data_IF_189249237302
#
_entry.id   IF_189249237302
#
_cell.length_a   1.000
_cell.length_b   1.000
_cell.length_c   1.000
_cell.angle_alpha   90.00
_cell.angle_beta   90.00
_cell.angle_gamma   90.00
#
_symmetry.space_group_name_H-M   'P 1'
#
loop_
_entity.id
_entity.type
_entity.pdbx_description
1 polymer ?
#
# COMPACT_ATOMS: atom_id res chain seq x y z
N UNK A 1 30.53 -23.66 2.75
CA UNK A 1 29.74 -22.95 4.06
C UNK A 1 28.47 -22.42 3.29
N UNK A 2 27.66 -22.97 4.24
CA UNK A 2 25.91 -23.04 3.54
C UNK A 2 25.38 -21.61 3.61
N UNK A 3 25.28 -20.94 2.61
CA UNK A 3 24.34 -19.57 2.97
C UNK A 3 23.46 -19.77 3.93
N UNK A 4 23.16 -18.68 4.50
CA UNK A 4 22.16 -18.65 5.59
C UNK A 4 20.58 -18.06 4.41
N UNK A 5 19.25 -19.21 4.01
CA UNK A 5 18.14 -18.19 3.39
C UNK A 5 17.61 -17.52 4.06
N UNK A 6 16.56 -16.91 3.24
CA UNK A 6 15.82 -15.60 4.18
C UNK A 6 14.46 -16.37 4.87
N UNK A 7 14.55 -17.69 4.33
CA UNK A 7 13.74 -18.54 5.09
C UNK A 7 14.00 -18.69 6.27
N UNK A 8 15.18 -19.39 6.99
CA UNK A 8 15.71 -19.62 7.65
C UNK A 8 15.60 -18.77 8.57
N UNK A 9 16.07 -17.43 8.02
CA UNK A 9 16.55 -16.13 9.12
C UNK A 9 14.99 -15.70 9.72
N UNK A 10 14.04 -15.71 8.40
CA UNK A 10 13.01 -15.00 9.55
C UNK A 10 11.59 -15.61 9.09
N UNK A 11 11.16 -15.94 7.63
CA UNK A 11 10.09 -16.26 6.95
C UNK A 11 9.00 -17.20 7.67
N UNK A 12 10.28 -18.33 8.31
CA UNK A 12 9.37 -19.60 9.50
C UNK A 12 8.53 -18.87 10.48
N UNK A 13 9.10 -17.73 10.93
CA UNK A 13 8.70 -17.43 12.33
C UNK A 13 7.57 -16.27 11.94
N UNK A 14 7.63 -15.91 11.26
CA UNK A 14 6.60 -14.77 10.59
C UNK A 14 4.94 -15.32 10.18
N UNK A 15 3.90 -15.02 11.46
CA UNK A 15 2.84 -15.69 11.24
C UNK A 15 1.66 -14.84 10.34
N UNK A 16 1.95 -13.54 10.00
CA UNK A 16 1.06 -12.88 8.98
C UNK A 16 1.78 -11.56 7.87
N UNK A 17 1.51 -11.91 7.03
CA UNK A 17 2.18 -10.73 5.57
C UNK A 17 2.12 -8.98 6.27
N UNK A 18 1.66 -8.40 7.25
CA UNK A 18 1.87 -6.98 7.19
C UNK A 18 2.40 -6.67 7.98
N UNK A 19 3.54 -5.79 8.19
CA UNK A 19 4.83 -5.82 8.38
C UNK A 19 4.62 -4.12 8.94
N UNK A 20 3.45 -3.42 9.20
CA UNK A 20 3.06 -2.17 10.01
C UNK A 20 3.41 -2.49 11.53
N UNK A 21 3.69 -1.99 12.61
CA UNK A 21 4.63 -2.20 13.61
C UNK A 21 3.27 -1.27 14.01
N UNK A 22 2.22 -1.62 15.55
CA UNK A 22 3.10 -3.15 16.22
C UNK A 22 2.49 -4.45 15.26
N UNK A 23 2.98 -5.63 15.25
CA UNK A 23 2.70 -6.39 14.52
C UNK A 23 1.78 -7.61 15.66
N UNK A 24 0.62 -7.43 14.42
CA UNK A 24 -0.39 -8.94 15.43
C UNK A 24 0.49 -9.99 15.81
N UNK A 25 0.89 -10.20 16.86
CA UNK A 25 1.10 -11.74 17.74
C UNK A 25 0.58 -11.88 18.80
N UNK A 26 0.12 -13.41 19.02
CA UNK A 26 -0.37 -14.31 20.38
C UNK A 26 -0.26 -13.44 21.18
N UNK A 27 1.13 -12.46 21.80
CA UNK A 27 0.61 -11.43 23.13
C UNK A 27 -0.34 -10.23 23.11
N UNK A 28 -0.78 -9.94 21.75
CA UNK A 28 -1.58 -8.79 21.57
C UNK A 28 -3.33 -9.45 22.21
N UNK A 29 -3.24 -10.77 21.86
CA UNK A 29 -4.90 -11.83 22.22
C UNK A 29 -5.64 -10.90 23.38
N UNK A 30 -4.57 -11.04 24.19
CA UNK A 30 -4.78 -10.88 25.53
C UNK A 30 -5.51 -9.14 25.79
N UNK A 31 -5.09 -8.13 24.99
CA UNK A 31 -5.80 -7.14 24.80
C UNK A 31 -6.95 -6.94 23.98
N UNK A 32 -7.78 -8.19 23.02
CA UNK A 32 -8.62 -7.98 22.09
C UNK A 32 -9.80 -7.98 22.78
N UNK A 33 -10.30 -6.92 22.54
CA UNK A 33 -11.92 -6.47 22.24
C UNK A 33 -13.08 -7.10 21.66
N UNK A 34 -13.61 -7.64 22.04
CA UNK A 34 -14.82 -8.90 21.01
C UNK A 34 -16.12 -7.89 21.40
N UNK A 35 -16.79 -7.40 22.03
CA UNK A 35 -17.80 -6.75 21.82
C UNK A 35 -17.97 -5.38 20.94
N UNK A 36 -18.84 -5.39 20.13
CA UNK A 36 -19.31 -4.35 19.12
C UNK A 36 -19.32 -2.51 20.32
N UNK A 37 -19.52 -2.88 20.94
CA UNK A 37 -20.55 -1.51 21.64
C UNK A 37 -18.92 -0.93 22.18
N UNK A 38 -18.23 -2.07 23.14
CA UNK A 38 -16.77 -1.65 23.58
C UNK A 38 -15.79 -1.20 22.05
N UNK A 39 -15.93 -2.40 21.52
CA UNK A 39 -15.10 -1.65 19.96
C UNK A 39 -15.12 -0.13 19.50
N UNK A 40 -16.64 0.21 19.65
CA UNK A 40 -17.03 1.44 19.06
C UNK A 40 -16.57 2.93 20.08
N UNK A 41 -16.77 2.45 21.41
CA UNK A 41 -16.14 3.13 22.43
C UNK A 41 -14.46 3.40 22.35
N UNK A 42 -13.81 2.21 22.46
CA UNK A 42 -12.46 2.07 22.02
C UNK A 42 -11.89 2.79 20.33
N UNK A 43 -12.26 3.01 19.96
CA UNK A 43 -12.24 3.64 18.28
C UNK A 43 -12.63 5.10 18.86
N UNK A 44 -13.76 5.58 19.27
CA UNK A 44 -13.75 6.76 19.41
C UNK A 44 -12.99 7.89 20.46
N UNK A 45 -12.75 6.75 21.63
CA UNK A 45 -11.90 7.30 22.87
C UNK A 45 -10.42 7.50 22.44
N UNK A 46 -10.03 6.93 21.65
CA UNK A 46 -8.33 6.43 20.59
C UNK A 46 -8.13 7.94 19.70
N UNK A 47 -9.33 8.18 19.16
CA UNK A 47 -9.27 9.38 17.89
C UNK A 47 -9.84 10.89 18.18
N UNK A 48 -10.25 10.60 19.61
CA UNK A 48 -10.85 11.79 20.14
C UNK A 48 -9.64 12.16 20.89
N UNK A 49 -8.68 12.05 21.26
CA UNK A 49 -7.18 11.90 22.06
C UNK A 49 -6.15 12.23 20.83
N UNK A 50 -6.20 12.63 19.85
CA UNK A 50 -5.31 12.89 18.45
C UNK A 50 -6.15 14.22 18.03
N UNK A 51 -5.42 14.74 17.51
CA UNK A 51 -5.48 16.77 16.83
C UNK A 51 -4.96 16.16 15.34
N UNK A 52 -4.24 15.00 15.50
CA UNK A 52 -4.01 14.46 13.35
C UNK A 52 -4.37 13.01 13.29
N UNK A 53 -4.52 12.73 12.07
CA UNK A 53 -4.69 11.85 11.34
C UNK A 53 -4.23 11.72 10.36
N UNK A 54 -3.78 10.35 10.05
CA UNK A 54 -3.90 9.84 8.61
C UNK A 54 -5.01 8.84 8.04
N UNK A 55 -5.50 8.97 6.92
CA UNK A 55 -6.47 8.14 6.48
C UNK A 55 -5.69 7.47 5.07
N UNK A 56 -6.34 5.60 4.95
CA UNK A 56 -6.21 5.22 4.02
C UNK A 56 -7.01 4.75 3.51
N UNK A 57 -7.15 4.35 1.92
CA UNK A 57 -8.88 3.63 1.68
C UNK A 57 -7.77 2.29 0.80
N UNK A 58 -8.45 1.06 1.08
CA UNK A 58 -7.67 0.25 0.90
C UNK A 58 -8.78 -0.28 -0.48
N UNK A 59 -8.37 -0.37 -1.81
CA UNK A 59 -9.60 -0.51 -2.87
C UNK A 59 -8.65 -2.38 -3.42
N UNK A 60 -9.27 -3.11 -2.88
CA UNK A 60 -9.01 -4.45 -3.23
C UNK A 60 -8.80 -5.50 -4.57
N UNK A 61 -9.39 -4.74 -5.83
CA UNK A 61 -9.86 -5.36 -7.00
C UNK A 61 -8.07 -4.83 -7.56
N UNK A 62 -8.33 -5.97 -8.75
CA UNK A 62 -6.95 -6.06 -9.67
C UNK A 62 -7.54 -7.12 -10.91
N UNK A 63 -6.64 -6.61 -12.16
CA UNK A 63 -7.50 -7.73 -13.09
C UNK A 63 -6.94 -8.67 -13.16
N UNK A 64 -5.80 -9.12 -12.48
CA UNK A 64 -5.43 -10.25 -12.26
C UNK A 64 -4.47 -10.39 -10.79
N UNK A 65 -4.33 -11.57 -10.23
CA UNK A 65 -3.62 -11.49 -8.17
C UNK A 65 -2.28 -11.92 -9.13
N UNK A 66 -1.26 -11.45 -8.84
CA UNK A 66 0.74 -11.19 -9.16
C UNK A 66 0.41 -12.50 -7.73
N UNK A 67 1.46 -13.48 -8.08
CA UNK A 67 1.77 -14.66 -7.49
C UNK A 67 2.53 -14.23 -5.98
N UNK A 68 3.37 -13.09 -6.19
CA UNK A 68 4.18 -12.53 -4.97
C UNK A 68 3.12 -11.40 -4.25
N UNK A 69 2.12 -11.30 -4.44
CA UNK A 69 1.26 -10.39 -3.77
C UNK A 69 0.38 -10.67 -2.55
N UNK A 70 0.83 -9.72 -1.56
CA UNK A 70 0.50 -10.56 -0.08
C UNK A 70 -0.64 -9.64 0.37
N UNK A 71 -0.94 -8.42 -0.32
CA UNK A 71 -1.84 -7.74 -0.14
C UNK A 71 -3.64 -8.46 -0.39
N UNK A 72 -4.19 -7.60 0.73
CA UNK A 72 -5.89 -8.05 0.41
C UNK A 72 -6.38 -8.13 -1.25
N UNK A 73 -6.68 -9.07 -2.08
CA UNK A 73 -7.18 -8.76 -2.85
C UNK A 73 -7.55 -9.92 -3.70
N UNK A 74 -8.97 -9.00 -4.10
CA UNK A 74 -9.82 -9.60 -5.06
C UNK A 74 -9.39 -10.41 -5.71
N UNK A 75 -9.57 -11.67 -6.72
CA UNK A 75 -9.30 -12.00 -8.07
C UNK A 75 -10.30 -12.10 -8.73
N UNK A 76 -10.12 -11.45 -9.88
CA UNK A 76 -10.72 -11.30 -11.38
C UNK A 76 -12.78 -11.26 -10.51
N UNK A 77 -12.48 -9.55 -10.14
CA UNK A 77 -13.95 -9.40 -9.68
C UNK A 77 -14.85 -9.56 -10.73
N UNK A 78 -16.58 -9.58 -9.75
CA UNK A 78 -17.60 -10.25 -11.19
C UNK A 78 -18.11 -8.65 -11.75
N UNK A 79 -19.21 -8.84 -12.36
CA UNK A 79 -19.43 -7.08 -13.12
C UNK A 79 -20.56 -6.29 -11.82
N UNK A 80 -20.09 -5.17 -11.58
CA UNK A 80 -21.03 -4.43 -10.26
C UNK A 80 -20.56 -4.78 -8.76
N UNK A 81 -19.29 -5.95 -9.18
CA UNK A 81 -18.75 -5.98 -7.51
C UNK A 81 -17.58 -4.66 -7.43
N UNK A 82 -16.90 -3.81 -8.35
CA UNK A 82 -16.48 -2.70 -7.89
C UNK A 82 -17.72 -1.66 -7.49
N UNK A 83 -18.89 -1.60 -7.86
CA UNK A 83 -19.80 0.03 -7.64
C UNK A 83 -20.34 -0.54 -6.29
N UNK A 84 -20.75 -2.06 -6.04
CA UNK A 84 -21.36 -2.05 -4.72
C UNK A 84 -20.28 -1.88 -3.20
N UNK A 85 -19.06 -2.27 -4.21
CA UNK A 85 -18.17 -2.14 -2.78
C UNK A 85 -18.06 -0.49 -2.42
N UNK A 86 -17.96 0.15 -3.81
CA UNK A 86 -17.74 1.28 -3.28
C UNK A 86 -18.66 2.06 -2.72
N UNK A 87 -20.10 1.79 -3.03
CA UNK A 87 -21.07 2.00 -1.95
C UNK A 87 -21.08 1.49 -0.28
N UNK A 88 -20.92 0.67 -0.27
CA UNK A 88 -20.22 0.20 1.57
C UNK A 88 -18.77 0.82 1.90
N UNK A 89 -17.78 0.87 0.78
CA UNK A 89 -16.87 1.85 1.42
C UNK A 89 -17.09 3.45 1.80
N UNK A 90 -18.28 4.15 1.28
CA UNK A 90 -19.12 5.52 1.49
C UNK A 90 -19.74 5.37 2.69
N UNK A 91 -20.28 4.18 3.07
CA UNK A 91 -20.84 3.96 4.59
C UNK A 91 -20.07 3.97 5.49
N UNK A 92 -19.24 2.87 5.51
CA UNK A 92 -17.89 2.81 6.31
C UNK A 92 -17.23 4.17 6.62
N UNK A 93 -17.08 4.91 5.87
CA UNK A 93 -16.42 6.61 5.77
C UNK A 93 -17.11 7.07 6.67
N UNK A 94 -18.76 6.89 6.33
CA UNK A 94 -19.58 7.95 6.90
C UNK A 94 -19.73 7.59 8.57
N UNK A 95 -19.35 6.42 9.27
CA UNK A 95 -19.69 5.92 9.83
C UNK A 95 -18.66 6.68 11.11
N UNK A 96 -17.22 6.65 10.45
CA UNK A 96 -16.45 7.06 11.66
C UNK A 96 -16.62 9.12 11.22
N UNK A 97 -17.42 9.32 10.59
CA UNK A 97 -17.46 11.44 10.06
C UNK A 97 -17.64 11.80 11.02
N UNK A 98 -18.59 11.43 12.19
CA UNK A 98 -18.88 12.45 13.50
C UNK A 98 -17.50 12.38 14.49
N UNK A 99 -16.87 11.34 13.99
CA UNK A 99 -15.76 11.02 15.46
C UNK A 99 -14.49 11.38 14.72
N UNK A 100 -14.35 12.15 13.87
CA UNK A 100 -13.08 12.39 12.99
C UNK A 100 -13.23 13.86 12.53
N UNK A 101 -15.06 14.80 12.34
CA UNK A 101 -14.39 15.85 11.63
C UNK A 101 -13.56 16.95 11.80
N UNK A 102 -13.09 17.02 13.18
CA UNK A 102 -12.95 17.98 13.83
C UNK A 102 -11.31 17.56 13.82
N UNK A 103 -10.49 16.49 13.39
CA UNK A 103 -9.18 16.23 12.83
C UNK A 103 -8.42 16.34 12.02
N UNK A 104 -7.14 17.25 12.06
CA UNK A 104 -6.39 17.53 11.07
C UNK A 104 -6.12 16.22 10.22
N UNK A 105 -6.29 16.51 8.55
CA UNK A 105 -5.88 15.21 8.11
C UNK A 105 -4.78 15.39 7.29
N UNK A 106 -3.70 14.78 7.72
CA UNK A 106 -2.66 15.15 7.72
C UNK A 106 -1.57 14.30 6.23
N UNK A 107 -2.52 12.99 5.99
CA UNK A 107 -2.01 12.26 4.97
C UNK A 107 -3.02 11.64 4.22
N UNK A 108 -3.07 11.31 3.49
CA UNK A 108 -4.32 10.21 2.66
C UNK A 108 -3.45 9.85 1.65
N UNK A 109 -3.79 8.22 1.63
CA UNK A 109 -3.19 7.38 0.00
C UNK A 109 -4.28 6.35 -0.29
N UNK A 110 -4.39 6.13 -1.34
CA UNK A 110 -5.38 5.58 -2.01
C UNK A 110 -4.88 4.44 -2.82
N UNK A 111 -4.68 2.68 -2.33
CA UNK A 111 -4.08 2.39 -2.33
C UNK A 111 -4.88 0.90 -2.50
N UNK A 112 -3.86 -0.23 -2.44
CA UNK A 112 -4.36 -1.89 -1.79
C UNK A 112 -4.27 -2.67 -2.88
N UNK A 113 -5.08 -3.33 -4.17
CA UNK A 113 -4.94 -3.83 -4.77
C UNK A 113 -4.48 -2.86 -6.35
N UNK A 114 -5.67 -2.34 -7.01
CA UNK A 114 -5.53 -1.56 -8.10
C UNK A 114 -6.50 -0.24 -7.73
N UNK A 115 -6.15 0.51 -7.10
CA UNK A 115 -7.27 1.69 -7.38
C UNK A 115 -7.62 2.57 -8.34
N UNK A 116 -7.09 2.14 -9.50
CA UNK A 116 -6.97 2.97 -10.56
C UNK A 116 -7.57 1.74 -11.81
N UNK A 117 -8.22 0.55 -11.29
CA UNK A 117 -9.01 -0.66 -11.87
C UNK A 117 -10.49 0.34 -11.56
N UNK A 118 -10.90 1.07 -11.02
CA UNK A 118 -12.58 1.41 -10.53
C UNK A 118 -12.26 2.54 -11.91
N UNK A 119 -13.98 2.67 -11.81
CA UNK A 119 -14.34 3.67 -12.76
C UNK A 119 -14.08 5.34 -12.24
N UNK A 120 -14.03 6.18 -13.15
CA UNK A 120 -14.19 7.29 -12.87
C UNK A 120 -14.84 8.14 -12.08
N UNK A 121 -15.90 7.34 -11.57
CA UNK A 121 -17.32 7.92 -11.51
C UNK A 121 -16.91 7.21 -9.68
N UNK A 122 -16.73 6.23 -9.64
CA UNK A 122 -16.20 5.51 -7.96
C UNK A 122 -15.02 6.09 -7.50
N UNK A 123 -13.84 6.60 -8.37
CA UNK A 123 -12.45 7.44 -8.07
C UNK A 123 -13.36 8.70 -7.40
N UNK A 124 -14.28 9.43 -8.14
CA UNK A 124 -14.55 10.41 -8.00
C UNK A 124 -15.42 10.62 -6.67
N UNK A 125 -16.39 9.40 -6.56
CA UNK A 125 -17.28 9.23 -5.25
C UNK A 125 -16.58 9.13 -3.82
N UNK A 126 -15.44 8.83 -4.33
CA UNK A 126 -14.06 8.37 -2.96
C UNK A 126 -13.75 9.61 -2.57
N UNK A 127 -12.94 10.17 -3.52
CA UNK A 127 -12.26 11.19 -3.16
C UNK A 127 -13.17 12.50 -2.89
N UNK A 128 -14.69 12.80 -3.12
CA UNK A 128 -15.20 13.89 -2.89
C UNK A 128 -15.83 13.28 -0.83
N UNK A 129 -15.93 12.07 -0.87
CA UNK A 129 -16.27 11.51 0.33
C UNK A 129 -14.74 12.60 1.51
N UNK A 130 -13.42 11.56 0.73
CA UNK A 130 -12.90 11.94 1.95
C UNK A 130 -12.18 13.58 2.03
N UNK A 131 -12.64 14.31 0.91
CA UNK A 131 -12.13 15.85 1.03
C UNK A 131 -13.47 16.64 1.66
N UNK A 132 -14.63 15.74 2.08
CA UNK A 132 -15.21 16.36 3.09
C UNK A 132 -14.25 16.59 4.79
N UNK A 133 -13.44 16.12 4.90
CA UNK A 133 -12.50 16.03 5.73
C UNK A 133 -11.55 16.80 6.00
N UNK A 134 -11.38 17.43 6.85
CA UNK A 134 -10.57 19.03 7.20
C UNK A 134 -9.03 18.14 7.02
N UNK A 135 -9.02 18.83 5.63
CA UNK A 135 -7.59 18.07 4.94
C UNK A 135 -6.55 19.17 5.09
N UNK A 136 -5.50 18.67 5.51
CA UNK A 136 -4.03 19.86 5.65
C UNK A 136 -3.95 20.12 4.57
N UNK A 137 -3.95 21.98 4.19
CA UNK A 137 -3.33 22.66 3.14
C UNK A 137 -2.08 22.28 2.47
N UNK A 138 -2.36 21.95 1.14
CA UNK A 138 -0.72 21.57 0.53
C UNK A 138 -0.91 20.01 0.96
N UNK A 139 -1.54 19.40 1.59
CA UNK A 139 -1.15 18.12 1.51
C UNK A 139 -1.27 17.00 0.24
N UNK A 140 -0.21 16.36 -0.11
CA UNK A 140 -0.44 15.23 -1.16
C UNK A 140 -1.15 14.35 -1.06
N UNK A 141 -2.15 14.15 -1.93
CA UNK A 141 -2.97 12.92 -1.84
C UNK A 141 -2.25 12.25 -3.28
N UNK A 142 -2.16 10.34 -2.59
CA UNK A 142 -1.71 10.11 -3.59
C UNK A 142 -2.46 8.62 -4.12
N UNK A 143 -2.14 8.36 -5.14
CA UNK A 143 -3.04 7.10 -5.67
C UNK A 143 -1.88 6.29 -6.22
N UNK A 144 -2.39 4.75 -6.41
CA UNK A 144 -1.67 3.76 -6.94
C UNK A 144 -2.49 3.05 -7.85
N UNK A 145 -1.57 3.06 -9.47
CA UNK A 145 -2.20 2.38 -10.56
C UNK A 145 -1.01 1.37 -11.13
N UNK A 146 -1.63 0.64 -12.02
CA UNK A 146 -0.29 -0.30 -13.04
C UNK A 146 -0.33 0.30 -14.52
N UNK A 147 1.09 -0.04 -14.68
CA UNK A 147 1.47 0.37 -16.45
C UNK A 147 0.74 0.14 -16.97
N UNK A 148 -0.15 -0.93 -17.45
CA UNK A 148 -1.02 -1.58 -18.22
C UNK A 148 -2.44 -0.58 -18.38
N UNK A 149 -2.97 0.21 -17.17
CA UNK A 149 -4.24 1.07 -17.10
C UNK A 149 -3.84 2.25 -17.11
N UNK A 150 -2.20 2.92 -16.63
CA UNK A 150 -1.79 4.08 -16.93
C UNK A 150 -1.49 4.29 -18.59
N UNK A 151 -1.37 3.07 -19.40
CA UNK A 151 -0.45 3.29 -20.77
C UNK A 151 -2.05 3.58 -21.24
N UNK A 152 -2.84 2.63 -21.20
CA UNK A 152 -3.81 2.08 -22.29
C UNK A 152 -5.65 3.20 -21.95
N UNK A 153 -5.29 4.11 -20.67
CA UNK A 153 -6.74 4.71 -19.90
C UNK A 153 -6.19 6.20 -19.79
N UNK A 154 -5.58 7.38 -20.60
CA UNK A 154 -5.15 8.21 -20.44
C UNK A 154 -6.07 9.61 -19.86
N UNK A 155 -7.10 9.26 -19.79
CA UNK A 155 -8.59 9.81 -19.85
C UNK A 155 -8.65 9.90 -17.47
N UNK A 156 -8.62 8.22 -17.78
CA UNK A 156 -8.49 8.26 -16.07
C UNK A 156 -7.05 8.38 -15.27
N UNK A 157 -5.96 8.48 -16.20
CA UNK A 157 -4.82 9.16 -15.44
C UNK A 157 -5.36 11.23 -15.71
N UNK A 158 -5.50 11.47 -16.16
CA UNK A 158 -6.27 12.94 -16.11
C UNK A 158 -7.35 13.12 -15.25
N UNK A 159 -8.17 12.27 -15.10
CA UNK A 159 -9.66 12.16 -14.19
C UNK A 159 -8.83 12.20 -12.80
N UNK A 160 -7.98 11.57 -12.61
CA UNK A 160 -7.28 11.39 -11.33
C UNK A 160 -6.15 12.71 -10.65
N UNK A 161 -5.69 13.08 -11.60
CA UNK A 161 -4.71 14.85 -11.34
C UNK A 161 -5.86 15.90 -11.13
N UNK A 162 -6.98 15.91 -11.82
CA UNK A 162 -8.79 16.45 -11.97
C UNK A 162 -8.65 16.38 -10.53
N UNK A 163 -9.41 15.72 -9.52
CA UNK A 163 -9.32 14.86 -8.48
C UNK A 163 -8.19 15.40 -7.69
N UNK A 164 -7.79 15.85 -7.60
CA UNK A 164 -6.57 16.83 -6.91
C UNK A 164 -5.09 15.55 -6.17
N UNK A 165 -5.18 14.32 -6.99
CA UNK A 165 -3.98 13.63 -6.73
C UNK A 165 -2.97 14.40 -7.19
N UNK A 166 -1.65 14.32 -6.68
CA UNK A 166 -0.85 14.75 -7.28
C UNK A 166 0.41 14.14 -7.33
N UNK A 167 0.57 13.15 -6.80
CA UNK A 167 1.46 12.00 -6.61
C UNK A 167 0.59 10.74 -7.21
N UNK A 168 1.33 9.59 -8.10
CA UNK A 168 1.14 8.42 -8.56
C UNK A 168 2.21 7.74 -8.05
N UNK A 169 1.90 6.31 -7.45
CA UNK A 169 2.41 5.29 -8.01
C UNK A 169 2.34 4.15 -8.47
N UNK A 170 3.60 3.78 -9.19
CA UNK A 170 3.27 2.17 -10.24
C UNK A 170 3.99 1.70 -9.97
N UNK A 171 3.49 -0.04 -10.26
CA UNK A 171 4.69 -0.71 -9.94
C UNK A 171 4.50 -1.67 -11.32
N UNK A 172 5.94 -1.27 -11.53
CA UNK A 172 6.47 -2.11 -12.58
C UNK A 172 7.17 -3.60 -12.01
N UNK A 173 7.62 -4.04 -10.50
CA UNK A 173 8.38 -4.72 -10.27
C UNK A 173 9.95 -5.17 -11.01
N UNK A 174 9.68 -5.53 -12.25
CA UNK A 174 10.62 -5.73 -12.87
C UNK A 174 10.52 -5.59 -14.63
N UNK A 175 11.49 -5.28 -15.51
CA UNK A 175 11.88 -5.28 -16.69
C UNK A 175 11.66 -6.23 -17.61
N UNK A 176 11.94 -7.47 -16.57
CA UNK A 176 11.95 -8.93 -17.28
C UNK A 176 10.68 -9.71 -17.53
N UNK A 177 10.47 -9.79 -18.88
CA UNK A 177 8.82 -10.30 -19.53
C UNK A 177 9.01 -11.44 -18.84
N UNK A 178 10.44 -12.87 -18.67
CA UNK A 178 10.59 -13.90 -18.45
C UNK A 178 9.90 -13.75 -16.88
N UNK A 179 10.34 -12.77 -16.12
CA UNK A 179 10.05 -12.82 -14.78
C UNK A 179 8.50 -12.11 -14.37
N UNK A 180 8.03 -11.33 -15.05
CA UNK A 180 6.31 -10.53 -15.43
C UNK A 180 5.79 -12.14 -15.67
N UNK A 181 6.01 -12.68 -16.72
CA UNK A 181 5.21 -13.84 -17.01
C UNK A 181 5.06 -15.00 -16.06
N UNK A 182 6.08 -15.07 -15.28
CA UNK A 182 6.39 -16.48 -14.18
C UNK A 182 5.36 -15.38 -12.85
N UNK A 183 5.28 -14.67 -13.11
CA UNK A 183 4.11 -13.93 -11.98
C UNK A 183 2.83 -14.11 -12.44
N UNK A 184 2.85 -13.92 -13.26
CA UNK A 184 1.37 -13.42 -13.95
C UNK A 184 1.19 -12.60 -13.78
N UNK A 185 1.78 -11.41 -14.74
CA UNK A 185 1.56 -9.93 -14.66
C UNK A 185 1.69 -9.51 -15.85
N UNK A 186 1.43 -8.96 -16.68
CA UNK A 186 1.31 -8.00 -17.58
C UNK A 186 2.37 -6.93 -17.80
N UNK A 187 3.11 -7.01 -18.96
CA UNK A 187 4.06 -5.61 -18.80
C UNK A 187 5.04 -5.94 -19.87
N UNK A 188 5.43 -4.78 -20.10
CA UNK A 188 6.69 -4.99 -21.55
C UNK A 188 7.01 -3.22 -21.33
N UNK A 189 8.27 -3.00 -21.67
CA UNK A 189 9.02 -1.70 -22.16
C UNK A 189 7.94 -0.78 -22.62
N UNK A 190 7.46 -0.98 -24.22
CA UNK A 190 6.38 -0.13 -24.36
C UNK A 190 5.53 0.65 -23.45
N UNK A 191 4.60 -0.88 -23.49
CA UNK A 191 3.92 -0.27 -21.55
C UNK A 191 3.95 0.88 -21.29
N UNK A 192 5.60 0.26 -20.46
CA UNK A 192 6.04 1.43 -19.42
C UNK A 192 6.04 2.87 -19.59
N UNK A 193 7.02 2.79 -21.23
CA UNK A 193 7.45 4.28 -21.99
C UNK A 193 5.60 4.89 -22.23
N UNK A 194 4.89 3.89 -22.65
CA UNK A 194 3.87 4.59 -22.65
C UNK A 194 3.01 4.94 -21.35
N UNK A 195 2.62 4.32 -20.52
CA UNK A 195 2.05 4.93 -19.51
C UNK A 195 2.97 5.87 -18.59
N UNK A 196 4.21 6.10 -18.29
CA UNK A 196 5.15 7.33 -18.13
C UNK A 196 4.45 8.47 -18.84
N UNK A 197 4.80 8.54 -20.33
CA UNK A 197 4.44 9.73 -21.33
C UNK A 197 2.82 9.97 -20.69
N UNK A 198 1.92 8.87 -20.75
CA UNK A 198 0.50 9.29 -20.07
C UNK A 198 0.65 10.25 -18.77
N UNK A 199 0.93 9.64 -17.86
CA UNK A 199 1.76 10.39 -16.40
C UNK A 199 2.00 11.21 -16.72
N UNK A 200 2.87 11.78 -17.72
CA UNK A 200 3.27 13.08 -17.75
C UNK A 200 2.41 14.45 -18.64
N UNK A 201 1.55 13.58 -19.56
CA UNK A 201 1.12 14.53 -20.25
C UNK A 201 -0.32 14.74 -19.64
N UNK A 202 -0.45 14.06 -18.41
CA UNK A 202 -2.16 14.32 -17.10
C UNK A 202 -1.48 15.28 -16.11
N UNK A 203 -0.46 15.63 -16.17
CA UNK A 203 0.75 16.68 -15.36
C UNK A 203 0.84 16.06 -14.17
N UNK A 204 1.75 15.06 -13.63
CA UNK A 204 1.89 14.64 -12.66
C UNK A 204 3.49 14.83 -12.68
N UNK A 205 3.97 15.19 -11.84
CA UNK A 205 5.31 15.95 -11.23
C UNK A 205 6.19 15.18 -9.89
N UNK A 206 5.13 14.15 -9.76
CA UNK A 206 5.57 13.11 -8.46
C UNK A 206 5.24 11.65 -9.15
N UNK A 207 5.81 11.38 -9.65
CA UNK A 207 5.72 10.05 -10.38
C UNK A 207 6.67 8.58 -9.40
N UNK A 208 6.34 7.99 -9.01
CA UNK A 208 6.87 6.51 -8.01
C UNK A 208 6.89 5.15 -8.78
N UNK A 209 7.81 4.58 -9.01
CA UNK A 209 8.44 3.36 -9.80
C UNK A 209 8.55 2.60 -8.18
N UNK A 210 7.68 1.50 -8.48
CA UNK A 210 8.03 0.43 -7.72
C UNK A 210 8.61 -0.58 -8.10
N UNK A 211 9.69 -1.30 -7.61
CA UNK A 211 10.39 -1.91 -8.41
C UNK A 211 10.53 -3.40 -7.53
N UNK A 212 10.94 -4.82 -7.84
CA UNK A 212 10.96 -5.77 -6.40
C UNK A 212 12.29 -6.02 -7.06
N UNK A 213 12.79 -6.33 -5.45
CA UNK A 213 14.02 -7.79 -6.12
C UNK A 213 14.16 -9.29 -5.01
N UNK A 214 15.12 -9.88 -5.34
CA UNK A 214 15.15 -11.00 -3.92
C UNK A 214 14.50 -12.40 -4.34
N UNK A 215 13.47 -12.56 -5.87
CA UNK A 215 12.96 -13.36 -6.75
C UNK A 215 14.02 -14.44 -7.09
N UNK A 216 13.64 -16.05 -6.58
CA UNK A 216 14.72 -16.34 -6.71
C UNK A 216 15.49 -16.65 -8.20
N UNK A 217 14.90 -17.06 -9.05
CA UNK A 217 14.76 -17.04 -10.07
C UNK A 217 15.33 -15.27 -11.54
N UNK A 218 15.39 -14.37 -10.41
CA UNK A 218 16.21 -13.16 -10.69
C UNK A 218 17.47 -13.11 -10.61
N UNK A 219 18.39 -12.88 -11.81
CA UNK A 219 19.75 -12.66 -11.64
C UNK A 219 20.11 -11.24 -11.61
N UNK A 220 21.03 -10.94 -10.22
CA UNK A 220 21.76 -9.43 -10.38
C UNK A 220 21.76 -8.69 -11.63
N UNK A 221 22.10 -9.33 -13.00
CA UNK A 221 21.74 -8.23 -13.99
C UNK A 221 20.49 -8.36 -14.52
N UNK A 222 19.54 -9.05 -14.45
CA UNK A 222 18.31 -8.61 -14.57
C UNK A 222 17.70 -7.40 -14.07
N UNK A 223 18.42 -7.65 -12.09
CA UNK A 223 17.53 -6.50 -11.76
C UNK A 223 18.23 -5.04 -11.60
N UNK A 224 19.99 -5.20 -12.24
CA UNK A 224 20.23 -4.00 -12.73
C UNK A 224 20.31 -3.59 -14.15
N UNK A 225 19.37 -4.63 -14.98
CA UNK A 225 18.76 -3.83 -15.90
C UNK A 225 17.35 -3.03 -15.95
N UNK A 226 16.64 -3.97 -15.04
CA UNK A 226 15.28 -3.23 -14.26
C UNK A 226 16.13 -1.14 -13.88
N UNK A 227 17.07 -1.41 -12.81
CA UNK A 227 17.21 0.13 -12.40
C UNK A 227 17.71 1.02 -13.20
N UNK A 228 18.72 0.60 -14.14
CA UNK A 228 18.82 0.82 -14.99
C UNK A 228 17.71 1.59 -16.11
N UNK A 229 17.18 0.94 -16.81
CA UNK A 229 15.83 1.32 -17.72
C UNK A 229 15.01 2.00 -16.43
N UNK A 230 15.02 2.23 -15.48
CA UNK A 230 13.38 2.45 -14.41
C UNK A 230 14.24 4.16 -14.40
N UNK A 231 15.51 4.44 -14.01
CA UNK A 231 16.71 5.59 -14.36
C UNK A 231 16.12 6.02 -15.44
N UNK A 232 16.34 5.51 -16.68
CA UNK A 232 15.94 6.00 -17.91
C UNK A 232 14.45 6.68 -18.07
N UNK A 233 13.84 6.35 -18.08
CA UNK A 233 12.12 7.14 -17.84
C UNK A 233 12.17 8.18 -16.52
N UNK A 234 13.21 8.42 -15.57
CA UNK A 234 12.99 9.61 -15.15
C UNK A 234 11.83 9.83 -13.92
N UNK A 235 11.78 8.97 -13.24
CA UNK A 235 11.21 9.29 -12.58
C UNK A 235 11.63 10.16 -11.00
N UNK A 236 10.70 10.58 -10.47
CA UNK A 236 10.95 11.37 -9.29
C UNK A 236 11.39 10.67 -8.41
N UNK A 237 10.46 9.25 -7.94
CA UNK A 237 10.78 8.43 -6.72
C UNK A 237 10.78 6.91 -7.51
N UNK A 238 11.54 6.68 -6.41
CA UNK A 238 11.85 4.71 -7.13
C UNK A 238 11.58 4.32 -5.51
N UNK A 239 11.03 3.35 -5.72
CA UNK A 239 10.94 2.33 -4.09
C UNK A 239 11.30 0.78 -4.28
N UNK A 240 11.74 0.65 -3.14
CA UNK A 240 12.85 -1.02 -3.63
C UNK A 240 11.90 -1.48 -2.86
N UNK A 241 11.51 -2.76 -3.35
CA UNK A 241 11.00 -3.60 -2.04
C UNK A 241 11.56 -5.17 -2.17
N UNK A 242 12.19 -5.35 -1.40
CA UNK A 242 12.14 -7.01 -1.15
C UNK A 242 10.51 -8.09 -1.63
N UNK A 243 11.01 -8.81 -2.12
CA UNK A 243 10.25 -10.12 -1.92
C UNK A 243 10.21 -10.69 -0.45
N UNK A 244 9.04 -10.39 -0.09
CA UNK A 244 8.81 -11.15 1.64
C UNK A 244 8.23 -12.69 1.36
N UNK A 245 8.02 -13.44 0.11
CA UNK A 245 7.28 -14.70 -0.22
C UNK A 245 6.05 -14.55 1.30
N UNK A 246 5.94 -14.00 2.81
CA UNK A 246 4.87 -14.87 3.06
C UNK A 246 3.72 -14.97 2.78
N UNK A 247 2.75 -15.77 2.87
CA UNK A 247 1.64 -15.80 2.10
C UNK A 247 1.51 -15.97 1.20
N UNK A 248 2.33 -15.82 -0.01
CA UNK A 248 2.13 -15.46 -1.55
C UNK A 248 2.19 -17.02 -1.74
N UNK A 249 1.78 -17.20 -3.42
CA UNK A 249 2.23 -18.14 -4.11
C UNK A 249 3.61 -18.19 -4.53
N UNK A 250 4.47 -17.52 -4.01
CA UNK A 250 5.97 -18.05 -3.82
C UNK A 250 6.73 -18.39 -2.86
N UNK A 251 5.83 -18.84 -1.75
CA UNK A 251 6.31 -18.86 -0.32
C UNK A 251 7.44 -20.52 -0.53
N UNK A 252 7.30 -20.80 -1.27
CA UNK A 252 8.28 -22.50 -1.17
C UNK A 252 9.96 -21.95 -1.75
N UNK A 253 9.55 -20.53 -2.52
CA UNK A 253 10.74 -20.84 -3.33
C UNK A 253 11.90 -19.60 -2.21
N UNK A 254 11.41 -19.45 -1.15
CA UNK A 254 12.15 -18.94 -0.35
C UNK A 254 13.27 -19.15 0.29
N UNK A 255 12.85 -20.94 0.32
CA UNK A 255 13.76 -21.37 0.57
C UNK A 255 15.61 -21.78 0.02
N UNK A 256 15.42 -21.42 -1.11
CA UNK A 256 16.54 -21.19 -2.26
C UNK A 256 16.95 -19.59 -2.47
N UNK A 257 16.46 -18.67 -1.29
CA UNK A 257 17.09 -16.78 -1.64
C UNK A 257 17.44 -17.05 -0.81
N UNK A 258 19.25 -16.21 -0.53
CA UNK A 258 19.99 -16.11 0.06
C UNK A 258 19.77 -14.46 0.95
N UNK A 259 20.46 -14.45 1.90
CA UNK A 259 20.60 -13.25 2.50
C UNK A 259 21.51 -12.61 1.59
N UNK A 260 22.44 -12.99 1.28
CA UNK A 260 23.66 -12.39 0.09
C UNK A 260 23.23 -12.05 -1.11
N UNK A 261 22.23 -13.19 -1.82
CA UNK A 261 21.85 -12.37 -2.83
C UNK A 261 21.11 -11.28 -2.65
N UNK A 262 20.30 -11.17 -1.61
CA UNK A 262 18.94 -9.68 -1.45
C UNK A 262 19.99 -9.08 -1.12
N UNK A 263 20.89 -8.68 0.15
CA UNK A 263 22.48 -8.03 0.22
C UNK A 263 22.80 -7.28 -1.26
N UNK A 264 23.05 -8.29 -1.83
CA UNK A 264 23.94 -7.75 -2.93
C UNK A 264 22.90 -6.93 -3.87
N UNK A 265 21.85 -7.63 -4.52
CA UNK A 265 21.13 -6.62 -5.49
C UNK A 265 21.01 -5.84 -4.60
N UNK A 266 20.36 -5.73 -3.35
CA UNK A 266 20.49 -3.88 -2.75
C UNK A 266 21.63 -3.09 -2.92
N UNK A 267 22.94 -3.14 -3.15
CA UNK A 267 23.79 -2.65 -2.80
C UNK A 267 24.12 -2.44 -4.53
N UNK A 268 23.61 -3.16 -5.54
CA UNK A 268 23.42 -3.01 -6.82
C UNK A 268 22.79 -1.80 -7.06
N UNK A 269 21.57 -1.84 -6.56
CA UNK A 269 20.63 -1.20 -7.18
C UNK A 269 21.01 0.54 -6.27
N UNK A 270 21.24 0.36 -5.19
CA UNK A 270 21.77 1.60 -4.18
C UNK A 270 22.51 2.14 -5.12
N UNK A 271 23.91 1.81 -5.36
CA UNK A 271 25.58 2.43 -6.04
C UNK A 271 24.18 2.82 -7.60
N UNK A 272 23.91 2.11 -8.34
CA UNK A 272 23.74 2.98 -9.87
C UNK A 272 22.25 4.26 -9.30
N UNK A 273 20.99 3.98 -8.65
CA UNK A 273 20.50 5.42 -7.87
C UNK A 273 21.11 6.56 -7.18
N UNK A 274 21.82 5.82 -6.54
CA UNK A 274 23.27 6.94 -6.14
C UNK A 274 24.00 7.80 -7.60
N UNK A 275 24.72 7.49 -7.72
CA UNK A 275 25.13 7.45 -9.55
C UNK A 275 24.00 8.52 -9.84
N UNK A 276 22.79 8.10 -10.07
CA UNK A 276 22.04 8.60 -11.16
C UNK A 276 21.09 10.04 -10.39
N UNK A 277 21.91 10.42 -9.23
CA UNK A 277 21.67 11.36 -8.65
C UNK A 277 19.99 11.26 -7.65
N UNK A 278 19.77 10.10 -7.27
CA UNK A 278 19.08 9.88 -6.27
C UNK A 278 19.49 9.74 -4.93
N UNK A 279 18.83 10.33 -4.14
CA UNK A 279 19.25 10.46 -2.81
C UNK A 279 18.52 9.58 -2.21
N UNK A 280 18.77 8.56 -1.03
CA UNK A 280 18.67 7.76 -0.12
C UNK A 280 18.37 7.86 1.26
N UNK A 281 17.52 7.72 2.18
CA UNK A 281 17.82 8.08 3.75
C UNK A 281 18.16 6.87 4.19
N UNK A 282 18.87 6.54 5.03
CA UNK A 282 19.83 5.33 5.72
C UNK A 282 18.47 4.36 6.25
N UNK A 283 18.96 3.47 6.04
CA UNK A 283 17.50 2.26 6.45
C UNK A 283 16.42 2.23 5.40
N UNK A 284 16.22 3.21 4.48
CA UNK A 284 15.30 3.23 3.54
C UNK A 284 15.16 2.45 2.26
N UNK A 285 14.27 2.39 2.19
CA UNK A 285 13.56 1.45 0.26
C UNK A 285 13.28 2.76 -0.57
N UNK A 286 13.27 3.91 -0.38
CA UNK A 286 12.77 4.81 -1.28
C UNK A 286 13.94 5.59 -1.39
N UNK A 287 13.92 6.39 -2.52
CA UNK A 287 15.01 6.77 -3.70
C UNK A 287 14.36 8.10 -4.16
N UNK A 288 14.86 9.18 -3.79
CA UNK A 288 13.98 10.64 -4.17
C UNK A 288 15.49 11.20 -5.22
N UNK A 289 14.91 12.01 -5.90
CA UNK A 289 15.22 12.82 -7.00
C UNK A 289 15.00 14.36 -6.20
N UNK A 290 14.20 14.62 -5.68
CA UNK A 290 13.78 16.10 -5.10
C UNK A 290 14.38 15.82 -4.15
N UNK A 291 15.29 17.34 -3.60
CA UNK A 291 15.74 17.46 -2.26
C UNK A 291 15.46 17.17 -1.25
N UNK A 292 15.37 16.95 -0.08
CA UNK A 292 14.42 17.08 1.26
C UNK A 292 13.30 16.30 1.11
N UNK A 293 12.89 15.67 0.32
CA UNK A 293 11.70 14.63 0.25
C UNK A 293 12.29 13.33 0.16
N UNK A 294 11.66 12.56 1.19
CA UNK A 294 11.65 11.09 1.26
C UNK A 294 11.32 10.29 0.35
N UNK A 295 10.84 10.39 -0.72
CA UNK A 295 9.99 9.49 -1.73
C UNK A 295 8.83 9.07 -1.23
N UNK A 296 8.22 9.17 -0.37
CA UNK A 296 7.30 8.25 0.42
C UNK A 296 5.95 9.32 0.26
N UNK A 297 4.46 8.79 0.32
CA UNK A 297 3.83 9.78 0.00
C UNK A 297 3.61 10.59 1.63
N UNK A 298 2.83 11.60 1.47
CA UNK A 298 2.20 12.60 2.80
C UNK A 298 1.95 11.26 3.54
N UNK A 299 0.80 10.37 3.73
CA UNK A 299 0.23 9.23 4.36
C UNK A 299 1.69 8.30 4.92
N UNK A 300 2.44 8.06 4.61
CA UNK A 300 3.98 7.01 4.82
C UNK A 300 4.73 7.85 5.35
N UNK A 301 4.72 8.75 4.95
CA UNK A 301 5.97 9.79 5.61
C UNK A 301 5.42 10.12 7.13
N UNK A 302 4.03 10.91 7.19
CA UNK A 302 3.19 11.31 8.53
C UNK A 302 3.18 9.65 9.21
N UNK A 303 3.15 8.58 8.89
CA UNK A 303 2.87 7.49 9.28
C UNK A 303 4.25 6.78 10.50
N UNK A 304 5.09 6.68 9.15
CA UNK A 304 6.48 5.52 9.91
C UNK A 304 7.47 6.49 10.36
N UNK A 305 7.20 8.20 9.91
CA UNK A 305 8.29 9.17 10.21
C UNK A 305 7.68 9.83 11.20
N UNK A 306 7.11 10.63 11.54
CA UNK A 306 6.31 11.09 12.46
C UNK A 306 5.25 10.66 13.46
N UNK A 307 5.47 9.22 13.29
CA UNK A 307 4.56 8.32 14.38
C UNK A 307 2.79 8.68 14.37
N UNK A 308 2.52 9.45 13.59
CA UNK A 308 0.78 9.94 13.11
C UNK A 308 -0.17 8.70 12.96
N UNK A 309 -1.04 8.56 14.04
CA UNK A 309 -2.20 7.89 13.83
C UNK A 309 -2.68 7.67 13.02
N UNK A 310 -3.28 6.65 12.22
CA UNK A 310 -4.44 6.50 10.93
C UNK A 310 -5.13 5.64 11.06
N UNK A 311 -6.30 5.96 10.22
CA UNK A 311 -7.82 5.04 9.88
C UNK A 311 -7.35 4.60 8.59
N UNK A 312 -7.73 2.70 8.47
CA UNK A 312 -7.63 2.44 7.23
C UNK A 312 -9.36 1.59 6.95
N UNK A 313 -10.18 2.74 5.72
CA UNK A 313 -11.27 1.81 5.26
C UNK A 313 -10.81 1.00 4.31
N UNK A 314 -12.20 0.11 4.26
CA UNK A 314 -12.11 -1.14 3.29
C UNK A 314 -11.32 -2.26 3.77
N UNK A 315 -12.19 -3.39 2.72
CA UNK A 315 -11.96 -4.15 3.23
C UNK A 315 -10.40 -4.89 3.79
N UNK A 316 -9.79 -5.13 4.63
CA UNK A 316 -9.14 -5.81 5.34
C UNK A 316 -8.01 -4.79 5.60
N UNK A 317 -8.02 -3.33 5.73
CA UNK A 317 -7.58 -2.12 6.01
C UNK A 317 -7.03 -2.09 7.38
N UNK A 318 -5.65 -1.98 7.66
CA UNK A 318 -5.38 -1.49 9.04
C UNK A 318 -5.65 -0.37 9.56
N UNK A 319 -5.96 -0.45 10.74
CA UNK A 319 -5.61 1.02 11.47
C UNK A 319 -4.94 0.79 12.89
N UNK A 320 -4.36 2.26 13.01
CA UNK A 320 -3.28 1.97 14.50
C UNK A 320 -3.51 3.43 14.73
N UNK A 321 -3.95 4.05 16.07
CA UNK A 321 -4.72 4.97 16.55
C UNK A 321 -4.75 5.19 17.79
N UNK A 322 -3.82 6.37 18.54
CA UNK A 322 -3.71 5.91 20.06
C UNK A 322 -3.20 4.62 20.58
N UNK A 323 -3.84 4.17 21.19
CA UNK A 323 -2.86 2.27 21.77
C UNK A 323 -4.10 1.55 21.40
N UNK A 324 -4.67 1.85 20.01
CA UNK A 324 -5.38 0.16 19.44
C UNK A 324 -4.92 -0.02 18.27
N UNK A 325 -4.70 -1.34 17.45
CA UNK A 325 -4.59 -1.24 16.34
C UNK A 325 -5.99 -2.55 16.17
N UNK A 326 -6.14 -2.18 15.17
CA UNK A 326 -7.45 -2.82 14.33
C UNK A 326 -7.01 -3.73 12.65
N UNK A 327 -8.11 -4.25 12.37
CA UNK A 327 -7.74 -4.93 11.10
C UNK A 327 -9.56 -5.28 10.58
N UNK A 328 -9.59 -4.22 9.50
CA UNK A 328 -11.23 -4.60 9.03
C UNK A 328 -10.96 -5.90 8.49
N UNK A 329 -12.41 -6.40 8.43
CA UNK A 329 -12.84 -7.75 7.87
C UNK A 329 -12.65 -7.84 6.46
N UNK A 330 -12.35 -9.23 5.90
CA UNK A 330 -11.76 -9.74 4.97
C UNK A 330 -10.08 -9.55 5.21
N UNK A 331 -9.67 -9.28 6.00
CA UNK A 331 -8.00 -8.85 6.52
C UNK A 331 -7.18 -10.52 6.88
N UNK A 332 -8.23 -11.74 6.64
CA UNK A 332 -7.72 -13.51 6.40
C UNK A 332 -8.37 -14.18 5.23
N UNK A 333 -10.16 -13.91 5.19
CA UNK A 333 -10.21 -14.61 4.38
C UNK A 333 -10.47 -14.24 2.92
N UNK A 334 -10.50 -12.92 2.86
CA UNK A 334 -10.39 -12.03 1.51
C UNK A 334 -12.08 -11.95 1.47
N UNK A 335 -13.19 -12.12 2.06
CA UNK A 335 -15.11 -12.17 1.81
C UNK A 335 -15.23 -10.94 1.40
N UNK A 336 -15.93 -10.44 0.74
CA UNK A 336 -16.85 -9.27 0.73
C UNK A 336 -18.36 -9.59 1.86
N UNK A 337 -18.76 -10.69 1.59
CA UNK A 337 -19.91 -10.80 2.18
C UNK A 337 -19.98 -10.11 3.74
N UNK A 338 -19.14 -10.77 4.91
CA UNK A 338 -19.39 -9.80 5.81
C UNK A 338 -18.97 -8.63 6.41
N UNK A 339 -18.02 -7.73 5.43
CA UNK A 339 -17.75 -6.56 5.35
C UNK A 339 -19.39 -5.86 4.92
N UNK A 340 -19.85 -6.46 3.85
CA UNK A 340 -21.02 -5.27 3.46
C UNK A 340 -22.22 -6.03 4.52
N UNK A 341 -22.79 -7.21 5.22
CA UNK A 341 -23.12 -7.28 5.99
C UNK A 341 -23.02 -5.95 7.49
N UNK A 342 -21.89 -6.14 8.20
CA UNK A 342 -21.25 -5.35 8.97
C UNK A 342 -21.59 -3.99 8.50
N UNK A 343 -21.60 -3.56 7.68
CA UNK A 343 -21.75 -1.98 7.09
C UNK A 343 -23.14 -1.73 6.67
N UNK A 344 -24.32 -2.58 6.93
CA UNK A 344 -25.47 -2.23 6.20
C UNK A 344 -26.05 -2.35 7.63
N UNK A 345 -25.53 -2.97 8.82
CA UNK A 345 -26.12 -2.97 9.94
C UNK A 345 -25.58 -1.83 10.80
N UNK A 346 -24.86 -1.40 10.15
CA UNK A 346 -24.27 0.39 11.08
C UNK A 346 -22.95 -0.07 11.67
N UNK A 347 -22.45 -1.19 11.75
CA UNK A 347 -21.34 -1.57 12.34
C UNK A 347 -20.01 -1.50 11.74
N UNK A 348 -18.89 -1.07 12.84
CA UNK A 348 -18.19 -1.13 12.38
C UNK A 348 -16.87 -1.99 11.63
N UNK A 349 -16.73 -2.47 10.59
CA UNK A 349 -16.20 -3.48 10.30
C UNK A 349 -14.93 -4.24 10.48
N UNK A 350 -14.72 -4.75 11.36
CA UNK A 350 -13.46 -4.74 12.79
C UNK A 350 -13.70 -6.31 12.44
N UNK A 351 -12.55 -6.69 12.00
CA UNK A 351 -12.26 -8.12 12.02
C UNK A 351 -11.61 -8.38 13.59
N UNK A 352 -10.72 -7.86 13.86
CA UNK A 352 -10.06 -7.44 15.48
C UNK A 352 -9.77 -6.52 15.87
N UNK A 353 -9.35 -6.24 17.23
CA UNK A 353 -9.16 -4.79 17.32
C UNK A 353 -8.34 -5.49 18.76
N UNK A 354 -7.51 -4.45 19.00
CA UNK A 354 -6.73 -4.86 20.19
C UNK A 354 -6.39 -3.52 20.87
N UNK A 355 -6.74 -3.25 21.91
CA UNK A 355 -6.84 -1.98 22.86
C UNK A 355 -5.78 -1.84 23.81
N UNK A 356 -4.00 -1.28 23.50
CA UNK A 356 -3.33 -1.50 23.83
C UNK A 356 -3.05 -0.90 25.32
N UNK A 357 -2.26 -1.23 26.28
CA UNK A 357 -1.60 -0.44 27.46
C UNK A 357 -0.76 0.73 26.73
N UNK A 358 -0.29 1.52 27.43
CA UNK A 358 0.45 2.84 26.99
C UNK A 358 2.16 2.11 26.97
N UNK A 359 2.54 1.24 27.66
CA UNK A 359 3.61 1.37 28.10
C UNK A 359 4.49 0.09 26.61
N UNK A 360 2.82 -0.54 26.37
CA UNK A 360 3.23 -1.34 25.14
C UNK A 360 3.07 -0.78 23.49
N UNK A 361 2.62 0.57 23.88
CA UNK A 361 2.56 1.13 22.42
C UNK A 361 4.19 1.98 22.49
N UNK A 362 4.78 2.54 23.70
CA UNK A 362 5.97 3.12 23.63
C UNK A 362 7.34 2.27 23.54
N UNK A 363 7.16 0.60 23.86
CA UNK A 363 8.41 -0.34 23.53
C UNK A 363 8.29 -0.57 22.21
#
# INVERSE_FOLDING_TARGET
MKLESIYDRGIKFHHYCNTAYPLRTNSLAQYEVHDNTAIREVIKKNIEEQDKLCLYVHVPFCQSRCKFCEYVVLDKPEEGDADNYVEHLLKEIELYRDIIKNKKIVGYDLGGGTPSYLSIENLTKITESIKKFNLEENMYLSVETTPVIAANDIEKIKALKKLGYNRISMGFQTVSEKLLESFGREGSKSIYEKAVENIRAAGFDRLNIDLMYGFLNQSDEDFANTIKYTIALNPEFITLYRNRYKGTKLESESQGVTLYKVNRQYDIAYNLLKKAGYIANNGKNTFSKIPKDMGTSSYLTKRVINATSYIGFGLGAQSFCGNYLAYNLGCADHMLNKYFDAIDNGIFPINDIADLPIEEVHA
#
